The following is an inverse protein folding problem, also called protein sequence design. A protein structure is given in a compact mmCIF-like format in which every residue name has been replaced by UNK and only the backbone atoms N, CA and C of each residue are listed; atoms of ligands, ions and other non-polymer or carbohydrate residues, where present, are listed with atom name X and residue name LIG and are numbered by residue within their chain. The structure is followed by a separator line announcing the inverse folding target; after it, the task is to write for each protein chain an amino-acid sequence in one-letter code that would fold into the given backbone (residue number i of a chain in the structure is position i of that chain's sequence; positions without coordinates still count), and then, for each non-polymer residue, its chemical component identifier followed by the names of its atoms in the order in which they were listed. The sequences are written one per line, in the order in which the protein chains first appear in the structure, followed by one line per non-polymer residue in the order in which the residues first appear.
data_IF_810310685541
#
_entry.id   IF_810310685541
#
_cell.length_a   1.000
_cell.length_b   1.000
_cell.length_c   1.000
_cell.angle_alpha   90.00
_cell.angle_beta   90.00
_cell.angle_gamma   90.00
#
_symmetry.space_group_name_H-M   'P 1'
#
loop_
_entity.id
_entity.type
_entity.pdbx_description
1 polymer ?
#
# COMPACT_ATOMS: atom_id res chain seq x y z
N UNK A 1 -29.40 4.31 15.23
CA UNK A 1 -28.19 3.66 15.36
C UNK A 1 -27.61 4.23 14.04
N UNK A 2 -26.92 5.65 14.06
CA UNK A 2 -26.14 5.68 13.07
C UNK A 2 -25.46 4.71 12.76
N UNK A 3 -24.86 4.54 10.88
CA UNK A 3 -24.23 3.86 10.26
C UNK A 3 -22.67 3.62 11.20
N UNK A 4 -22.03 4.81 11.28
CA UNK A 4 -20.98 4.70 12.02
C UNK A 4 -21.04 4.40 13.18
N UNK A 5 -21.85 4.17 14.00
CA UNK A 5 -22.08 3.59 15.68
C UNK A 5 -22.02 1.68 15.06
N UNK A 6 -22.80 1.22 14.04
CA UNK A 6 -22.38 0.10 14.06
C UNK A 6 -21.12 -0.68 13.10
N UNK A 7 -20.39 0.56 12.40
CA UNK A 7 -19.29 0.45 11.59
C UNK A 7 -17.92 0.32 13.02
N UNK A 8 -17.97 1.21 13.61
CA UNK A 8 -17.01 1.00 15.20
C UNK A 8 -17.12 -0.23 16.30
N UNK A 9 -18.79 -0.73 15.97
CA UNK A 9 -19.12 -1.94 16.32
C UNK A 9 -18.82 -3.08 16.08
N UNK A 10 -18.28 -3.14 14.74
CA UNK A 10 -18.19 -4.51 14.02
C UNK A 10 -16.72 -5.22 14.59
N UNK A 11 -17.00 -6.56 14.58
CA UNK A 11 -16.43 -7.61 15.47
C UNK A 11 -15.20 -7.93 13.94
N UNK A 12 -15.15 -7.37 12.95
CA UNK A 12 -14.78 -7.47 11.81
C UNK A 12 -13.43 -6.41 11.56
N UNK A 13 -13.78 -5.29 11.85
CA UNK A 13 -13.29 -3.88 11.48
C UNK A 13 -12.85 -3.59 13.10
N UNK A 14 -11.24 -3.18 12.87
CA UNK A 14 -10.72 -2.73 13.54
C UNK A 14 -10.14 -1.39 13.70
N UNK A 15 -10.50 0.06 14.28
CA UNK A 15 -10.38 0.75 13.69
C UNK A 15 -8.40 1.59 14.55
N UNK A 16 -7.70 1.52 13.82
CA UNK A 16 -6.48 2.22 14.31
C UNK A 16 -5.98 3.28 14.06
N UNK A 17 -5.65 4.21 15.45
CA UNK A 17 -5.94 5.59 15.57
C UNK A 17 -4.23 6.34 15.17
N UNK A 18 -3.51 5.59 15.87
CA UNK A 18 -2.29 5.78 16.36
C UNK A 18 -1.33 4.96 15.34
N UNK A 19 -0.42 6.30 14.65
CA UNK A 19 0.26 6.22 13.65
C UNK A 19 2.06 5.22 13.85
N UNK A 20 2.06 5.70 15.29
CA UNK A 20 3.52 5.11 15.66
C UNK A 20 3.95 3.74 15.04
N UNK A 21 3.42 2.90 14.45
CA UNK A 21 3.75 1.47 13.99
C UNK A 21 2.79 0.88 12.97
N UNK A 22 3.05 1.51 12.26
CA UNK A 22 1.46 1.80 10.29
C UNK A 22 2.10 0.62 10.11
N UNK A 23 4.08 0.32 9.82
CA UNK A 23 5.03 -0.78 9.15
C UNK A 23 4.16 -2.53 9.98
N UNK A 24 3.87 -2.65 11.38
CA UNK A 24 3.02 -3.81 12.03
C UNK A 24 2.11 -4.37 11.09
N UNK A 25 1.37 -3.62 10.61
CA UNK A 25 0.45 -3.80 9.55
C UNK A 25 0.68 -4.59 8.51
N UNK A 26 1.51 -4.09 8.05
CA UNK A 26 2.11 -4.97 6.91
C UNK A 26 2.13 -6.21 6.23
N UNK A 27 1.64 -6.61 7.35
CA UNK A 27 1.40 -8.70 7.30
C UNK A 27 0.27 -8.81 6.50
N UNK A 28 -1.11 -7.44 6.85
CA UNK A 28 -2.05 -7.86 6.07
C UNK A 28 -1.81 -8.58 4.43
N UNK A 29 -3.13 -9.05 4.04
CA UNK A 29 -2.81 -9.84 2.61
C UNK A 29 -3.37 -9.02 1.47
N UNK A 30 -3.89 -7.89 1.50
CA UNK A 30 -3.98 -6.66 0.67
C UNK A 30 -3.63 -5.43 1.83
N UNK A 31 -2.83 -4.29 0.85
CA UNK A 31 -3.17 -3.04 1.15
C UNK A 31 -4.07 -2.38 0.55
N UNK A 32 -4.89 -1.50 0.68
CA UNK A 32 -5.24 -0.06 0.33
C UNK A 32 -5.53 1.15 1.21
N UNK A 33 -5.11 1.67 -0.12
CA UNK A 33 -4.18 3.65 0.42
C UNK A 33 -5.34 4.57 -0.51
N UNK A 34 -5.32 5.51 0.34
CA UNK A 34 -5.55 6.84 -0.31
C UNK A 34 -4.21 7.13 -1.15
N UNK A 35 -5.06 7.82 -2.16
CA UNK A 35 -3.32 7.52 -3.19
C UNK A 35 -2.88 9.21 -3.24
N UNK A 36 -2.32 9.69 -2.08
CA UNK A 36 -1.78 10.67 -1.70
C UNK A 36 -0.60 10.45 -0.84
N UNK A 37 0.10 9.39 -0.40
CA UNK A 37 0.62 9.43 0.41
C UNK A 37 2.10 7.92 0.04
N UNK A 38 3.56 8.33 0.60
CA UNK A 38 4.87 7.80 0.31
C UNK A 38 4.19 6.55 0.89
N UNK A 39 3.33 5.79 1.98
CA UNK A 39 2.89 4.52 1.84
C UNK A 39 2.62 3.55 0.55
N UNK A 40 2.72 4.25 -0.51
CA UNK A 40 2.43 3.55 -1.73
C UNK A 40 3.70 3.04 -2.18
N UNK A 41 4.77 3.84 -1.95
CA UNK A 41 6.40 3.03 -2.43
C UNK A 41 6.54 2.15 -1.20
N UNK A 42 6.14 2.57 0.12
CA UNK A 42 6.41 1.30 0.75
C UNK A 42 5.91 0.25 0.89
N UNK A 43 4.53 0.29 0.13
CA UNK A 43 3.48 -1.27 0.76
C UNK A 43 4.03 -1.67 -0.79
N UNK A 44 4.99 -1.40 -1.73
CA UNK A 44 5.48 -2.60 -2.77
C UNK A 44 7.13 -3.18 -2.16
N UNK A 45 7.13 -3.09 -1.12
CA UNK A 45 8.80 -3.77 -0.11
C UNK A 45 7.79 -5.26 0.16
N UNK A 46 6.29 -5.50 0.65
CA UNK A 46 5.83 -6.41 0.93
C UNK A 46 5.38 -7.44 0.04
N UNK A 47 5.39 -6.88 -1.36
CA UNK A 47 5.32 -7.85 -2.57
C UNK A 47 3.88 -8.54 -2.92
N UNK A 48 2.38 -7.26 -1.84
CA UNK A 48 1.17 -8.10 -2.15
C UNK A 48 0.39 -6.95 -2.66
N UNK A 49 -0.65 -7.43 -3.07
CA UNK A 49 -1.75 -6.69 -3.72
C UNK A 49 -2.04 -5.78 -3.22
N UNK A 50 -1.93 -4.25 -4.17
CA UNK A 50 -1.99 -2.72 -3.58
C UNK A 50 -2.80 -2.13 -4.54
N UNK A 51 -3.80 -1.65 -3.59
CA UNK A 51 -5.07 -0.98 -4.11
C UNK A 51 -5.22 0.47 -3.71
N UNK A 52 -4.78 1.29 -4.80
CA UNK A 52 -4.72 2.74 -4.59
C UNK A 52 -6.48 3.44 -5.01
N UNK A 53 -6.92 3.94 -3.87
CA UNK A 53 -8.06 4.27 -4.26
C UNK A 53 -8.00 6.07 -4.32
N UNK A 54 -9.30 6.43 -5.24
CA UNK A 54 -8.40 8.00 -5.48
C UNK A 54 -10.39 8.37 -6.09
N UNK A 55 -11.07 8.60 -5.42
CA UNK A 55 -12.25 8.27 -5.55
C UNK A 55 -12.93 10.44 -6.50
N UNK A 56 -12.26 11.46 -5.44
CA UNK A 56 -12.64 12.67 -5.82
C UNK A 56 -11.57 13.30 -7.13
N UNK A 57 -10.95 12.47 -7.30
CA UNK A 57 -10.10 13.62 -8.54
C UNK A 57 -10.34 12.94 -9.97
N UNK A 58 -10.55 13.50 -11.45
CA UNK A 58 -10.99 13.41 -12.35
C UNK A 58 -9.67 12.73 -13.27
N UNK A 59 -8.29 13.61 -12.79
CA UNK A 59 -7.04 12.98 -13.47
C UNK A 59 -6.35 12.40 -11.83
N UNK A 60 -5.92 10.90 -12.08
CA UNK A 60 -5.00 10.92 -11.00
C UNK A 60 -3.72 11.13 -11.70
N UNK A 61 -3.26 11.80 -10.72
CA UNK A 61 -1.89 12.09 -10.49
C UNK A 61 -1.41 10.85 -9.88
N UNK A 62 -0.39 9.97 -10.60
CA UNK A 62 0.17 8.81 -10.19
C UNK A 62 1.71 9.34 -10.15
N UNK A 63 2.03 10.31 -9.46
CA UNK A 63 3.22 10.86 -9.20
C UNK A 63 4.18 10.33 -8.85
N UNK A 64 3.97 8.71 -8.40
CA UNK A 64 4.93 7.43 -7.98
C UNK A 64 4.92 6.49 -9.23
N UNK A 65 4.05 6.37 -10.27
CA UNK A 65 4.11 5.48 -11.52
C UNK A 65 3.22 4.21 -11.44
N UNK A 66 2.93 4.20 -10.17
CA UNK A 66 2.32 2.57 -9.40
C UNK A 66 1.18 2.28 -10.09
N UNK A 67 0.22 2.93 -10.64
CA UNK A 67 -0.70 2.19 -11.79
C UNK A 67 -0.67 2.45 -12.73
N UNK A 68 0.36 3.25 -13.55
CA UNK A 68 0.47 3.35 -15.15
C UNK A 68 1.61 2.43 -15.10
N UNK A 69 2.61 1.56 -13.98
CA UNK A 69 3.27 0.14 -13.99
C UNK A 69 3.05 -0.83 -13.97
N UNK A 70 1.77 -0.99 -13.58
CA UNK A 70 0.72 -2.29 -13.02
C UNK A 70 0.71 -2.55 -11.61
N UNK A 71 2.21 -1.95 -11.04
CA UNK A 71 2.49 -1.92 -9.67
C UNK A 71 1.17 -1.87 -8.54
N UNK A 72 0.24 -1.19 -8.70
CA UNK A 72 -0.80 -1.08 -7.96
C UNK A 72 -2.14 -0.95 -9.08
N UNK A 73 -3.32 -1.90 -8.66
CA UNK A 73 -4.82 -1.36 -9.02
C UNK A 73 -4.98 -0.05 -8.55
N UNK A 74 -5.50 1.29 -9.54
CA UNK A 74 -6.21 2.18 -9.60
C UNK A 74 -7.70 2.12 -8.91
N UNK A 75 -8.19 2.58 -7.98
CA UNK A 75 -10.02 2.30 -7.58
C UNK A 75 -10.59 3.89 -7.78
N UNK A 76 -11.02 4.44 -8.67
CA UNK A 76 -11.91 5.69 -8.44
C UNK A 76 -13.61 5.61 -8.32
N UNK A 77 -13.99 3.95 -8.28
CA UNK A 77 -15.73 3.75 -7.55
C UNK A 77 -15.08 3.31 -6.33
N UNK A 78 -15.75 3.24 -5.68
CA UNK A 78 -15.69 2.35 -4.38
C UNK A 78 -16.26 1.23 -4.37
N UNK A 79 -17.36 0.98 -5.46
CA UNK A 79 -18.40 0.09 -5.49
C UNK A 79 -17.41 -0.93 -6.07
N UNK A 80 -15.91 -0.57 -6.90
CA UNK A 80 -15.15 -2.00 -7.68
C UNK A 80 -14.62 -2.23 -6.64
N UNK A 81 -14.18 -1.92 -5.42
CA UNK A 81 -13.21 -2.80 -4.82
C UNK A 81 -13.56 -4.11 -4.07
N UNK A 82 -14.60 -4.73 -3.78
CA UNK A 82 -14.75 -5.73 -3.62
C UNK A 82 -15.02 -6.49 -5.05
N UNK A 83 -15.13 -6.31 -5.93
CA UNK A 83 -15.22 -6.92 -7.33
C UNK A 83 -13.36 -6.90 -7.53
N UNK A 84 -12.69 -6.23 -7.90
CA UNK A 84 -11.75 -6.40 -7.80
C UNK A 84 -10.64 -7.09 -6.73
N UNK A 85 -10.95 -7.08 -5.69
CA UNK A 85 -10.40 -8.24 -4.61
C UNK A 85 -10.76 -9.86 -4.83
N UNK A 86 -11.87 -9.82 -5.16
CA UNK A 86 -12.17 -11.05 -5.56
C UNK A 86 -11.72 -11.83 -6.72
N UNK A 87 -11.43 -11.38 -7.83
CA UNK A 87 -10.65 -11.11 -9.03
C UNK A 87 -9.45 -11.41 -8.83
N UNK A 88 -8.71 -10.29 -8.46
CA UNK A 88 -7.12 -10.92 -7.62
C UNK A 88 -7.47 -12.73 -6.46
N UNK A 89 -8.32 -12.69 -6.08
CA UNK A 89 -8.07 -14.18 -5.14
C UNK A 89 -7.90 -14.75 -6.00
N UNK A 90 -9.27 -14.66 -6.88
CA UNK A 90 -9.38 -16.29 -7.69
C UNK A 90 -8.22 -16.59 -9.04
N UNK A 91 -8.11 -15.33 -10.01
CA UNK A 91 -7.46 -15.30 -10.82
C UNK A 91 -6.11 -15.99 -10.73
N UNK A 92 -5.09 -15.94 -9.74
CA UNK A 92 -4.07 -16.14 -9.46
C UNK A 92 -2.87 -15.50 -9.91
N UNK A 93 -2.93 -14.95 -11.58
CA UNK A 93 -2.31 -14.41 -12.05
C UNK A 93 -1.76 -13.10 -11.31
N UNK A 94 -0.73 -12.86 -10.25
CA UNK A 94 -0.23 -11.51 -9.85
C UNK A 94 0.79 -11.82 -10.28
N UNK A 95 1.72 -10.72 -10.83
CA UNK A 95 2.52 -10.08 -11.54
C UNK A 95 3.27 -8.93 -10.40
N UNK A 96 2.24 -8.32 -9.39
CA UNK A 96 2.60 -7.66 -8.46
C UNK A 96 3.52 -7.95 -7.85
N UNK A 97 4.24 -8.78 -7.72
CA UNK A 97 6.10 -8.94 -6.90
C UNK A 97 7.18 -8.28 -7.91
N UNK A 98 6.91 -9.00 -8.72
CA UNK A 98 7.71 -8.56 -10.17
C UNK A 98 8.30 -7.02 -10.28
N UNK A 99 6.59 -6.32 -10.72
CA UNK A 99 6.13 -5.61 -11.04
C UNK A 99 6.90 -4.42 -9.93
N UNK A 100 6.38 -4.38 -8.26
CA UNK A 100 6.73 -4.11 -7.52
C UNK A 100 8.32 -3.83 -7.12
N UNK A 101 8.81 -4.61 -6.95
CA UNK A 101 10.33 -4.90 -7.05
C UNK A 101 11.24 -4.13 -8.35
N UNK A 102 10.70 -4.56 -9.65
CA UNK A 102 11.38 -3.85 -10.86
C UNK A 102 11.16 -2.09 -10.53
N UNK A 103 10.18 -1.81 -10.04
CA UNK A 103 9.50 -0.52 -9.60
C UNK A 103 9.76 -0.06 -8.32
N UNK A 104 10.80 -0.42 -7.49
CA UNK A 104 11.61 0.03 -6.75
C UNK A 104 12.86 0.10 -6.86
N UNK A 105 13.42 -0.70 -7.28
CA UNK A 105 14.63 -0.88 -8.28
C UNK A 105 14.67 0.74 -9.02
N UNK A 106 13.87 0.80 -10.35
CA UNK A 106 14.18 1.48 -11.08
C UNK A 106 13.94 3.09 -10.07
N UNK A 107 13.18 3.34 -8.94
CA UNK A 107 13.08 4.56 -7.95
C UNK A 107 14.42 4.62 -7.29
N UNK A 108 15.50 3.58 -7.59
CA UNK A 108 16.91 3.46 -6.65
C UNK A 108 16.42 2.83 -4.92
N UNK A 109 15.51 3.01 -4.70
CA UNK A 109 15.01 2.54 -3.56
C UNK A 109 15.76 0.80 -2.45
N UNK A 110 15.94 0.85 -1.82
CA UNK A 110 16.92 -0.38 -0.96
C UNK A 110 16.56 -0.81 0.12
N UNK A 111 15.34 -1.65 0.65
CA UNK A 111 14.86 -2.30 1.41
C UNK A 111 15.70 -3.46 1.77
N UNK A 112 17.35 -3.37 2.73
CA UNK A 112 18.15 -4.24 3.23
C UNK A 112 17.95 -4.25 4.67
N UNK A 113 17.13 -3.47 5.26
CA UNK A 113 16.41 -3.26 6.64
C UNK A 113 18.03 -2.93 7.34
N UNK A 114 19.02 -2.38 6.84
CA UNK A 114 20.43 -2.15 7.12
C UNK A 114 20.61 -0.73 7.87
N UNK A 115 19.71 0.14 6.53
CA UNK A 115 19.25 1.50 7.05
C UNK A 115 19.73 2.41 8.42
N UNK A 116 19.23 1.71 9.59
CA UNK A 116 19.41 2.06 10.73
C UNK A 116 20.95 1.75 11.26
N UNK A 117 21.75 0.64 10.63
CA UNK A 117 22.87 0.38 11.39
C UNK A 117 24.01 1.64 10.32
N UNK A 118 23.68 1.65 8.93
CA UNK A 118 24.08 2.67 8.47
C UNK A 118 24.39 3.99 8.86
N UNK A 119 23.23 4.63 9.29
CA UNK A 119 23.63 5.83 9.97
C UNK A 119 24.12 5.74 11.51
N UNK A 120 24.03 4.75 12.04
CA UNK A 120 24.66 4.28 13.90
C UNK A 120 26.22 4.50 13.78
N UNK A 121 26.46 3.66 12.46
CA UNK A 121 28.05 3.58 12.07
C UNK A 121 28.40 5.29 11.36
N UNK A 122 27.61 5.78 10.82
CA UNK A 122 28.24 7.05 10.43
C UNK A 122 27.97 8.26 11.84
N UNK A 123 27.07 8.25 12.36
CA UNK A 123 27.35 9.49 13.26
C UNK A 123 28.43 8.91 14.13
N UNK A 124 28.53 7.63 14.39
CA UNK A 124 29.83 7.05 15.42
C UNK A 124 31.30 7.48 14.65
N UNK A 125 31.59 7.80 13.81
CA UNK A 125 32.71 8.37 13.43
C UNK A 125 32.61 9.81 12.89
N UNK A 126 31.78 10.59 12.96
CA UNK A 126 31.63 12.19 13.29
C UNK A 126 32.05 12.71 14.46
#
# INVERSE_FOLDING_TARGET
IDEETNVRNSKHLHFITTTGHIYRYFFADVIIINGTSTVEVEACAIKKPLFIVRTCFSNISDRFGMIDTGTATGITDLCEIEYNLVKHFKDGSFHYPKLQEKRIKDMGITFDGKMHKRIQDRLARM
#
